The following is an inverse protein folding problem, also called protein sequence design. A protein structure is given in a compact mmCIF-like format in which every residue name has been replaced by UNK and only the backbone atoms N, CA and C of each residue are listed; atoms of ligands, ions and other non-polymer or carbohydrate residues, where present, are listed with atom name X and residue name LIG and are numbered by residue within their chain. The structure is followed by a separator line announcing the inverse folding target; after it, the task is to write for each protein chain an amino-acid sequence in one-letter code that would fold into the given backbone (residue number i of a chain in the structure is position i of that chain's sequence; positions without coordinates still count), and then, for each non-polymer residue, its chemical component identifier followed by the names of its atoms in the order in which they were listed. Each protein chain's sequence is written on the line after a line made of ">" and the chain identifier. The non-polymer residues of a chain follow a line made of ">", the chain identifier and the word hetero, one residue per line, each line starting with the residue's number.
data_IF_669009179077
#
_entry.id   IF_669009179077
#
_cell.length_a   1.000
_cell.length_b   1.000
_cell.length_c   1.000
_cell.angle_alpha   90.00
_cell.angle_beta   90.00
_cell.angle_gamma   90.00
#
_symmetry.space_group_name_H-M   'P 1'
#
loop_
_entity.id
_entity.type
_entity.pdbx_description
1 polymer ?
#
# COMPACT_ATOMS: atom_id res chain seq x y z
N UNK A 1 -9.33 13.24 9.94
CA UNK A 1 -8.10 12.20 9.21
C UNK A 1 -6.88 13.40 8.68
N UNK A 2 -5.90 12.99 9.16
CA UNK A 2 -4.47 13.45 9.08
C UNK A 2 -4.27 12.80 7.87
N UNK A 3 -3.73 13.84 6.35
CA UNK A 3 -2.97 12.73 5.18
C UNK A 3 -1.63 11.83 5.66
N UNK A 4 -1.41 12.07 6.73
CA UNK A 4 -0.17 11.45 6.75
C UNK A 4 -0.24 10.58 8.07
N UNK A 5 -0.89 9.77 7.49
CA UNK A 5 -1.35 8.10 8.05
C UNK A 5 -1.05 7.01 7.40
N UNK A 6 -1.07 5.87 7.49
CA UNK A 6 -0.87 4.75 7.35
C UNK A 6 -2.17 3.64 7.16
N UNK A 7 -3.06 4.15 7.43
CA UNK A 7 -4.69 3.33 7.68
C UNK A 7 -5.62 3.96 6.12
N UNK A 8 -6.20 3.31 5.97
CA UNK A 8 -7.14 2.92 4.46
C UNK A 8 -7.53 4.45 4.34
N UNK A 9 -8.35 4.92 5.10
CA UNK A 9 -8.70 6.40 4.69
C UNK A 9 -7.71 7.26 4.32
N UNK A 10 -6.39 7.28 4.68
CA UNK A 10 -5.31 7.84 4.07
C UNK A 10 -4.63 7.43 2.81
N UNK A 11 -4.01 6.28 2.56
CA UNK A 11 -3.67 5.66 1.56
C UNK A 11 -4.31 5.30 0.16
N UNK A 12 -5.97 5.13 0.73
CA UNK A 12 -6.59 4.88 -0.47
C UNK A 12 -6.65 6.03 -1.56
N UNK A 13 -6.60 6.19 -2.67
CA UNK A 13 -7.09 6.97 -3.50
C UNK A 13 -7.32 6.75 -4.59
N UNK A 14 -8.08 7.41 -5.29
CA UNK A 14 -8.64 7.02 -7.36
C UNK A 14 -7.44 7.12 -8.00
N UNK A 15 -7.46 5.81 -8.26
CA UNK A 15 -6.73 5.38 -9.44
C UNK A 15 -7.21 5.00 -10.93
N UNK A 16 -7.34 5.65 -12.19
CA UNK A 16 -7.64 5.47 -13.21
C UNK A 16 -7.26 5.13 -14.57
N UNK A 17 -7.46 4.51 -15.04
CA UNK A 17 -6.37 4.05 -16.06
C UNK A 17 -7.58 4.18 -17.39
N UNK A 18 -7.27 5.27 -18.57
CA UNK A 18 -7.95 4.94 -19.44
C UNK A 18 -6.76 5.02 -20.71
N UNK A 19 -6.79 3.98 -21.59
CA UNK A 19 -6.33 3.81 -22.38
C UNK A 19 -6.97 4.64 -23.92
N UNK A 20 -6.11 5.51 -24.65
CA UNK A 20 -6.44 6.16 -25.87
C UNK A 20 -6.21 5.22 -27.31
N UNK A 21 -5.96 4.03 -27.13
CA UNK A 21 -6.09 3.03 -28.44
C UNK A 21 -7.17 3.14 -29.00
N UNK A 22 -7.09 3.48 -29.70
CA UNK A 22 -7.83 3.75 -31.47
C UNK A 22 -8.37 1.83 -31.73
N UNK A 23 -7.56 1.27 -31.76
CA UNK A 23 -7.35 -0.30 -31.95
C UNK A 23 -7.89 -0.92 -30.32
N UNK A 24 -8.75 -0.77 -29.67
CA UNK A 24 -9.78 -1.10 -28.73
C UNK A 24 -9.60 -2.63 -28.45
N UNK A 25 -8.66 -3.46 -28.85
CA UNK A 25 -8.91 -4.60 -28.90
C UNK A 25 -7.85 -5.43 -27.65
N UNK A 26 -6.74 -4.85 -27.66
CA UNK A 26 -5.77 -4.90 -26.32
C UNK A 26 -5.98 -5.26 -24.88
N UNK A 27 -7.02 -4.40 -24.50
CA UNK A 27 -7.48 -4.09 -23.41
C UNK A 27 -9.08 -4.37 -22.83
N UNK A 28 -9.35 -5.20 -23.79
CA UNK A 28 -11.29 -5.32 -23.88
C UNK A 28 -11.77 -4.47 -24.04
N UNK A 29 -13.64 -4.34 -24.09
CA UNK A 29 -14.37 -3.32 -23.75
C UNK A 29 -14.70 -3.42 -22.44
N UNK A 30 -13.96 -3.14 -21.34
CA UNK A 30 -14.49 -3.49 -19.94
C UNK A 30 -14.18 -1.83 -19.19
N UNK A 31 -15.30 -0.72 -19.35
CA UNK A 31 -14.92 -0.30 -18.43
C UNK A 31 -15.32 -1.13 -16.66
N UNK A 32 -13.93 -1.68 -16.00
CA UNK A 32 -14.16 -2.51 -14.84
C UNK A 32 -13.83 -1.80 -13.93
N UNK A 33 -14.29 -2.15 -12.88
CA UNK A 33 -13.89 -1.52 -11.33
C UNK A 33 -12.85 -2.93 -10.80
N UNK A 34 -11.92 -2.28 -10.47
CA UNK A 34 -10.99 -3.67 -9.76
C UNK A 34 -11.12 -2.91 -8.89
N UNK A 35 -11.07 -4.14 -7.22
CA UNK A 35 -10.82 -3.57 -6.05
C UNK A 35 -9.68 -4.56 -5.55
N UNK A 36 -8.95 -5.10 -6.26
CA UNK A 36 -7.84 -5.19 -5.72
C UNK A 36 -6.75 -4.06 -5.22
N UNK A 37 -5.77 -4.39 -3.99
CA UNK A 37 -4.75 -3.42 -3.66
C UNK A 37 -3.87 -3.28 -4.90
N UNK A 38 -3.82 -1.96 -5.27
CA UNK A 38 -2.33 -1.83 -6.05
C UNK A 38 -2.03 -0.50 -5.62
N UNK A 39 -0.53 -0.10 -5.90
CA UNK A 39 0.16 0.78 -5.66
C UNK A 39 0.66 1.85 -6.62
N UNK A 40 0.99 3.10 -6.45
CA UNK A 40 1.83 4.24 -6.96
C UNK A 40 2.74 3.58 -7.83
N UNK A 41 3.62 2.80 -7.04
CA UNK A 41 4.61 1.74 -7.88
C UNK A 41 4.75 1.05 -8.93
N UNK A 42 3.61 0.63 -9.09
CA UNK A 42 2.81 -0.42 -10.11
C UNK A 42 2.32 0.50 -11.42
N UNK A 43 2.65 1.49 -11.69
CA UNK A 43 2.25 2.68 -12.72
C UNK A 43 3.55 2.56 -13.65
N UNK A 44 4.66 2.64 -12.96
CA UNK A 44 5.69 2.90 -14.22
C UNK A 44 6.10 1.42 -15.30
N UNK A 45 6.19 0.58 -14.24
CA UNK A 45 6.03 -1.37 -14.90
C UNK A 45 5.17 -1.39 -16.01
N UNK A 46 3.53 -0.76 -15.35
CA UNK A 46 2.57 -0.95 -16.24
C UNK A 46 2.51 0.00 -17.28
N UNK A 47 2.94 1.03 -17.83
CA UNK A 47 3.26 2.31 -18.20
C UNK A 47 4.64 1.67 -19.69
N UNK A 48 5.47 1.02 -18.97
CA UNK A 48 6.97 0.23 -19.66
C UNK A 48 5.82 -0.87 -20.73
N UNK A 49 5.28 -1.78 -19.68
CA UNK A 49 4.32 -2.92 -20.42
C UNK A 49 3.64 -2.61 -21.82
N UNK A 50 2.89 -1.34 -21.52
CA UNK A 50 1.57 -0.64 -22.28
C UNK A 50 2.54 -0.17 -23.36
N UNK A 51 3.48 0.31 -23.19
CA UNK A 51 4.52 0.79 -24.71
C UNK A 51 5.11 -0.15 -24.95
N UNK A 52 5.19 -1.66 -24.66
CA UNK A 52 6.06 -2.63 -25.25
C UNK A 52 7.74 -1.77 -25.21
N UNK A 53 7.92 -1.34 -23.90
CA UNK A 53 9.19 -1.11 -23.16
C UNK A 53 9.92 -2.45 -22.38
N UNK A 54 10.97 -2.79 -22.68
CA UNK A 54 11.48 -3.78 -21.24
C UNK A 54 10.95 -3.45 -20.12
N UNK A 55 10.71 -4.16 -18.86
CA UNK A 55 10.67 -4.08 -17.70
C UNK A 55 12.09 -4.13 -16.86
N UNK A 56 12.94 -3.38 -16.15
CA UNK A 56 13.76 -3.37 -15.51
C UNK A 56 13.74 -4.40 -14.35
N UNK A 57 14.93 -5.44 -13.87
CA UNK A 57 14.86 -6.38 -12.84
C UNK A 57 14.78 -5.69 -11.38
N UNK A 58 15.33 -4.22 -11.77
CA UNK A 58 15.11 -3.20 -10.36
C UNK A 58 13.98 -2.63 -9.74
N UNK A 59 12.74 -2.88 -10.80
CA UNK A 59 11.38 -2.39 -10.47
C UNK A 59 10.85 -3.17 -9.81
N UNK A 60 10.76 -2.60 -8.83
CA UNK A 60 9.92 -3.37 -7.72
C UNK A 60 7.81 -3.68 -7.53
N UNK A 61 7.80 -2.74 -7.95
CA UNK A 61 6.07 -2.51 -8.69
C UNK A 61 5.74 -3.65 -9.96
N UNK A 62 4.70 -3.55 -9.80
CA UNK A 62 4.11 -4.76 -10.51
C UNK A 62 2.65 -4.58 -11.72
N UNK A 63 3.41 -5.14 -13.10
CA UNK A 63 2.17 -4.43 -13.97
C UNK A 63 0.46 -4.29 -13.85
N UNK A 64 0.00 -3.33 -13.88
CA UNK A 64 -1.35 -3.53 -13.71
C UNK A 64 -2.54 -3.93 -15.20
N UNK A 65 -1.47 -4.33 -15.98
CA UNK A 65 -1.79 -4.93 -17.39
C UNK A 65 -2.63 -5.69 -17.00
N UNK A 66 -2.61 -6.91 -16.53
CA UNK A 66 -3.19 -8.37 -16.24
C UNK A 66 -4.62 -8.01 -14.87
N UNK A 67 -4.55 -6.63 -14.40
CA UNK A 67 -6.06 -6.57 -13.76
C UNK A 67 -7.11 -5.74 -15.11
N UNK A 68 -6.22 -4.73 -15.73
CA UNK A 68 -6.97 -3.66 -17.29
C UNK A 68 -7.88 -5.30 -17.39
N UNK A 69 -6.71 -6.10 -18.39
CA UNK A 69 -7.72 -6.78 -18.99
C UNK A 69 -8.96 -7.84 -18.08
N UNK A 70 -8.48 -8.24 -16.71
CA UNK A 70 -9.20 -8.89 -16.08
C UNK A 70 -9.60 -8.62 -14.53
N UNK A 71 -10.02 -6.99 -14.42
CA UNK A 71 -10.04 -6.17 -13.15
C UNK A 71 -10.16 -7.51 -11.77
N UNK A 72 -11.00 -8.52 -11.79
CA UNK A 72 -10.93 -9.67 -11.00
C UNK A 72 -10.52 -10.58 -10.98
N UNK A 73 -9.14 -11.05 -11.72
CA UNK A 73 -8.06 -11.37 -11.87
C UNK A 73 -7.72 -12.05 -10.76
N UNK A 74 -6.49 -13.07 -10.55
CA UNK A 74 -5.69 -13.59 -9.48
C UNK A 74 -4.43 -12.67 -9.27
N UNK A 75 -4.49 -11.87 -7.82
CA UNK A 75 -3.78 -10.84 -7.57
C UNK A 75 -3.61 -11.16 -6.20
N UNK A 76 -2.12 -11.11 -6.13
CA UNK A 76 -1.34 -12.30 -4.89
C UNK A 76 -0.54 -10.97 -3.97
N UNK A 77 -0.43 -9.87 -4.44
CA UNK A 77 0.74 -8.65 -4.43
C UNK A 77 -0.20 -8.07 -2.84
N UNK A 78 0.35 -7.80 -1.94
CA UNK A 78 0.38 -6.82 -1.13
C UNK A 78 0.79 -5.59 -1.83
N UNK A 79 0.52 -4.47 -1.12
CA UNK A 79 1.04 -2.68 -1.46
C UNK A 79 1.42 -2.50 -0.25
N UNK A 80 2.57 -2.01 -0.48
CA UNK A 80 3.37 -1.29 0.74
C UNK A 80 3.12 0.08 0.45
N UNK A 81 2.92 0.96 1.25
CA UNK A 81 2.90 2.29 1.99
C UNK A 81 4.23 2.35 3.10
N UNK A 82 5.06 3.85 2.98
CA UNK A 82 5.62 3.88 3.80
C UNK A 82 6.03 5.13 4.10
N UNK A 83 5.71 5.53 5.37
CA UNK A 83 5.74 7.02 6.32
C UNK A 83 6.94 7.41 7.15
N UNK A 84 7.57 8.11 6.82
CA UNK A 84 8.92 7.99 7.40
C UNK A 84 9.75 6.76 7.19
N UNK A 85 10.85 6.58 8.08
CA UNK A 85 11.29 5.27 8.09
C UNK A 85 10.80 4.61 9.36
N UNK A 86 10.67 3.02 9.05
CA UNK A 86 10.03 2.43 9.98
C UNK A 86 8.86 2.53 10.14
N UNK A 87 8.06 3.16 9.13
CA UNK A 87 6.55 3.34 9.77
C UNK A 87 6.05 2.58 7.83
N UNK A 88 5.78 1.21 8.10
CA UNK A 88 5.04 0.95 6.83
C UNK A 88 3.29 0.42 6.86
N UNK A 89 2.51 0.27 5.87
CA UNK A 89 1.39 -0.83 5.96
C UNK A 89 2.02 -1.63 4.85
N UNK A 90 1.67 -2.53 4.98
CA UNK A 90 1.12 -3.52 3.75
C UNK A 90 -0.30 -3.76 3.50
N UNK A 91 -0.83 -3.45 2.66
CA UNK A 91 -2.57 -3.99 2.13
C UNK A 91 -2.40 -5.21 1.02
N UNK A 92 -2.85 -6.47 1.66
CA UNK A 92 -3.17 -7.80 0.89
C UNK A 92 -4.80 -7.35 0.69
N UNK A 93 -5.42 -8.10 -0.19
CA UNK A 93 -6.22 -8.20 -0.28
C UNK A 93 -7.76 -8.26 0.47
N UNK A 94 -7.61 -8.87 1.65
CA UNK A 94 -8.23 -8.57 2.50
C UNK A 94 -7.68 -8.11 3.79
N UNK A 95 -6.44 -7.78 4.24
CA UNK A 95 -6.01 -7.43 5.58
C UNK A 95 -5.03 -6.29 4.88
N UNK A 96 -4.88 -5.58 6.31
CA UNK A 96 -3.99 -4.32 6.51
C UNK A 96 -3.38 -4.80 7.43
N UNK A 97 -1.60 -4.73 7.53
CA UNK A 97 -1.16 -4.50 8.45
C UNK A 97 -0.04 -3.43 8.48
N UNK A 98 0.00 -2.54 9.36
CA UNK A 98 1.45 -2.10 10.18
C UNK A 98 2.00 -2.16 10.77
N UNK A 99 3.40 -1.42 10.46
CA UNK A 99 4.54 -2.23 11.63
C UNK A 99 5.34 -0.43 11.39
N UNK A 100 5.34 0.27 13.10
CA UNK A 100 5.43 1.74 13.16
C UNK A 100 7.32 1.21 13.64
N UNK A 101 7.94 2.42 13.64
CA UNK A 101 9.76 2.33 13.90
C UNK A 101 9.43 2.26 15.46
N UNK A 102 8.59 2.16 15.92
CA UNK A 102 8.77 1.78 17.59
C UNK A 102 8.50 0.50 18.06
N UNK A 103 8.47 -0.59 16.77
CA UNK A 103 8.17 -2.02 16.93
C UNK A 103 6.58 -2.15 16.99
N UNK A 104 5.96 -1.22 17.40
CA UNK A 104 4.26 -1.61 17.71
C UNK A 104 4.12 -1.92 16.28
N UNK A 105 2.75 -2.71 15.92
CA UNK A 105 1.90 -4.02 14.83
C UNK A 105 0.87 -3.31 15.19
N UNK A 106 -0.31 -3.12 14.21
CA UNK A 106 -2.02 -3.12 14.00
C UNK A 106 -2.22 -4.26 12.79
N UNK A 107 -3.25 -4.83 13.07
CA UNK A 107 -3.80 -5.74 11.69
C UNK A 107 -4.96 -5.33 11.86
N UNK A 108 -5.36 -5.78 10.61
CA UNK A 108 -7.03 -5.00 10.57
C UNK A 108 -7.55 -6.10 9.27
N UNK A 109 -8.81 -6.54 9.23
CA UNK A 109 -9.79 -7.27 8.65
C UNK A 109 -10.34 -6.77 8.22
N UNK A 110 -10.35 -6.05 6.64
CA UNK A 110 -11.61 -4.88 5.87
C UNK A 110 -12.57 -6.19 5.31
N UNK A 111 -12.75 -7.77 5.61
CA UNK A 111 -13.65 -8.28 5.00
C UNK A 111 -14.85 -8.20 6.03
N UNK A 112 -14.92 -8.06 7.69
CA UNK A 112 -15.50 -7.44 9.20
C UNK A 112 -15.02 -6.06 9.55
N UNK A 113 -14.19 -5.58 9.11
CA UNK A 113 -14.03 -4.11 9.59
C UNK A 113 -12.93 -3.18 8.66
N UNK A 114 -13.91 -2.92 7.61
CA UNK A 114 -13.56 -1.97 7.02
C UNK A 114 -12.82 -0.37 7.10
N UNK A 115 -13.55 0.16 8.51
CA UNK A 115 -12.80 0.98 8.84
C UNK A 115 -11.68 0.81 10.34
N UNK A 116 -10.86 0.17 10.12
CA UNK A 116 -9.74 -0.51 10.91
C UNK A 116 -10.05 0.40 12.58
N UNK A 117 -11.14 -0.13 13.03
CA UNK A 117 -11.61 -0.03 14.33
C UNK A 117 -11.05 -0.95 15.48
N UNK A 118 -10.95 -2.43 15.45
CA UNK A 118 -10.44 -3.01 16.12
C UNK A 118 -9.10 -3.74 15.54
N UNK A 119 -7.54 -3.39 16.35
CA UNK A 119 -6.26 -4.07 16.41
C UNK A 119 -6.44 -5.37 16.60
N UNK A 120 -6.17 -6.53 15.41
CA UNK A 120 -5.80 -7.95 16.00
C UNK A 120 -4.86 -8.32 16.54
N UNK A 121 -3.84 -7.52 15.86
CA UNK A 121 -2.47 -7.67 16.06
C UNK A 121 -1.81 -8.66 17.66
N UNK A 122 -2.62 -8.47 18.16
CA UNK A 122 -2.62 -9.28 19.61
C UNK A 122 -2.93 -10.55 19.84
N UNK A 123 -3.94 -10.76 18.86
CA UNK A 123 -4.50 -12.32 18.45
C UNK A 123 -3.30 -13.60 18.64
N UNK A 124 -3.21 -14.40 19.44
CA UNK A 124 -2.33 -15.23 19.20
C UNK A 124 -2.43 -16.19 17.88
N UNK A 125 -3.78 -16.74 17.30
CA UNK A 125 -4.21 -17.42 16.32
C UNK A 125 -3.84 -16.16 14.98
N UNK A 126 -3.47 -15.19 15.03
CA UNK A 126 -3.24 -14.42 14.22
C UNK A 126 -1.25 -14.39 13.68
N UNK A 127 -0.50 -15.12 14.90
CA UNK A 127 0.35 -14.71 14.75
C UNK A 127 1.38 -15.44 13.29
N UNK A 128 0.79 -16.36 12.78
CA UNK A 128 1.25 -16.49 11.91
C UNK A 128 1.31 -16.13 10.64
N UNK A 129 0.06 -15.24 10.56
CA UNK A 129 0.23 -14.14 9.72
C UNK A 129 0.60 -12.99 9.25
N UNK A 130 1.37 -12.75 11.18
CA UNK A 130 1.36 -11.13 11.35
C UNK A 130 2.84 -11.56 10.69
N UNK A 131 3.55 -13.00 10.68
CA UNK A 131 4.99 -13.34 10.14
C UNK A 131 5.40 -13.16 8.91
N UNK A 132 4.33 -13.63 8.03
CA UNK A 132 4.67 -13.25 6.40
C UNK A 132 4.00 -11.98 6.19
N UNK A 133 3.56 -11.27 6.91
CA UNK A 133 3.50 -9.68 6.52
C UNK A 133 4.97 -9.21 6.94
N UNK A 134 5.27 -9.39 8.23
CA UNK A 134 6.73 -9.11 8.44
C UNK A 134 7.80 -9.65 7.82
N UNK A 135 7.61 -10.34 6.39
CA UNK A 135 8.93 -10.64 5.63
C UNK A 135 8.23 -10.18 4.11
N UNK A 136 7.53 -9.74 4.24
CA UNK A 136 7.08 -8.80 2.94
C UNK A 136 7.79 -7.17 3.55
N UNK A 137 7.70 -7.02 4.51
CA UNK A 137 8.38 -5.67 4.92
C UNK A 137 9.87 -5.93 4.13
N UNK A 138 10.00 -4.57 3.63
CA UNK A 138 11.49 -4.04 3.27
C UNK A 138 12.63 -4.40 4.36
N UNK A 139 13.64 -5.63 3.69
CA UNK A 139 14.50 -5.86 4.58
C UNK A 139 15.82 -4.60 4.99
N UNK A 140 15.76 -3.62 4.09
CA UNK A 140 16.94 -2.56 3.97
C UNK A 140 15.70 -1.26 4.22
N UNK A 141 16.15 -0.26 4.69
CA UNK A 141 15.48 1.10 4.98
C UNK A 141 16.54 1.80 4.45
N UNK A 142 15.66 2.93 3.21
CA UNK A 142 17.02 4.02 3.37
C UNK A 142 17.14 5.02 4.22
N UNK A 143 18.64 5.44 5.02
CA UNK A 143 19.08 6.64 5.65
C UNK A 143 17.74 7.38 5.70
N UNK A 144 17.77 8.59 6.66
CA UNK A 144 17.23 9.66 6.99
C UNK A 144 18.08 10.46 5.58
N UNK A 145 17.26 11.38 5.31
CA UNK A 145 17.83 12.47 4.33
C UNK A 145 18.62 13.30 5.38
N UNK A 146 20.13 13.78 4.90
CA UNK A 146 20.75 14.83 6.47
C UNK A 146 19.98 15.78 7.31
N UNK A 147 19.46 16.37 6.09
CA UNK A 147 18.03 17.61 6.29
C UNK A 147 17.31 17.20 7.22
N UNK A 148 16.57 16.00 7.80
CA UNK A 148 15.71 15.49 8.35
C UNK A 148 16.23 15.29 9.64
N UNK A 149 16.44 15.99 10.69
CA UNK A 149 16.33 15.90 12.15
C UNK A 149 15.52 14.53 12.42
N UNK A 150 16.29 13.45 12.88
CA UNK A 150 15.79 12.08 13.48
C UNK A 150 14.70 12.33 14.32
N UNK A 151 13.74 11.47 14.79
CA UNK A 151 12.60 12.15 15.06
C UNK A 151 11.35 13.62 14.97
N UNK A 152 12.09 14.04 13.98
CA UNK A 152 11.14 15.79 13.54
C UNK A 152 9.92 14.98 13.02
N UNK A 153 9.69 14.26 12.16
CA UNK A 153 8.42 13.36 11.96
C UNK A 153 7.43 12.84 13.10
N UNK A 154 8.28 12.38 14.13
CA UNK A 154 7.77 12.10 15.16
C UNK A 154 6.97 12.75 15.91
N UNK A 155 7.75 14.20 15.87
CA UNK A 155 7.57 15.45 16.67
C UNK A 155 6.31 16.15 16.00
N UNK A 156 6.59 15.45 14.74
CA UNK A 156 5.41 16.61 14.03
C UNK A 156 4.33 16.00 14.34
N UNK A 157 4.30 14.72 14.56
CA UNK A 157 2.79 13.57 14.51
C UNK A 157 2.07 13.81 15.65
N UNK A 158 3.30 13.70 17.24
CA UNK A 158 3.08 14.13 18.23
C UNK A 158 2.18 15.59 18.85
N UNK A 159 2.67 16.56 17.86
CA UNK A 159 2.28 18.12 17.78
C UNK A 159 0.65 17.92 17.52
N UNK A 160 0.42 17.65 16.08
CA UNK A 160 -0.97 17.76 15.50
C UNK A 160 -1.52 16.41 16.00
N UNK A 161 -1.53 15.32 16.83
CA UNK A 161 -2.46 14.74 17.47
C UNK A 161 -2.74 15.45 18.39
N UNK A 162 -1.88 15.83 19.69
CA UNK A 162 -2.44 16.55 20.83
C UNK A 162 -3.00 17.85 20.66
N UNK A 163 -2.81 18.73 19.45
CA UNK A 163 -4.23 19.57 19.13
C UNK A 163 -5.07 19.29 18.80
N UNK A 164 -5.76 17.67 18.32
CA UNK A 164 -6.68 17.52 17.86
C UNK A 164 -7.65 16.44 18.66
N UNK A 165 -6.94 16.55 20.04
CA UNK A 165 -7.69 16.64 21.19
C UNK A 165 -7.45 14.64 21.02
N UNK A 166 -6.95 13.67 20.06
CA UNK A 166 -7.01 12.37 20.21
C UNK A 166 -6.00 11.92 20.91
N UNK A 167 -6.16 11.53 22.09
CA UNK A 167 -5.16 10.70 23.19
C UNK A 167 -4.86 9.33 22.87
#
# INVERSE_FOLDING_TARGET
>A
VSKHSLWEESTRVPLMVVSANSQGEKFGKSEGVCTKPVGLIDIYPTLLELCGLPVEASNQGQSLVPLMRKPNGDWRFSTLTTYARGNHTLRSERYRYLRFEDGSEELYDHEVDPNEWTNLASRKKLVPLLELFRRELPAKEAPYHPAVRKGAVNAWFAKHLSRNGIK
#
